data_IF_899089676208
#
_entry.id   IF_899089676208
#
_cell.length_a   1.000
_cell.length_b   1.000
_cell.length_c   1.000
_cell.angle_alpha   90.00
_cell.angle_beta   90.00
_cell.angle_gamma   90.00
#
_symmetry.space_group_name_H-M   'P 1'
#
loop_
_entity.id
_entity.type
_entity.pdbx_description
1 polymer ?
#
# COMPACT_ATOMS: atom_id res chain seq x y z
N UNK A 1 7.93 -57.67 -59.64
CA UNK A 1 6.61 -58.25 -59.24
C UNK A 1 7.05 -59.16 -58.47
N UNK A 2 5.81 -59.27 -57.12
CA UNK A 2 5.00 -58.09 -57.00
C UNK A 2 5.36 -58.90 -55.24
N UNK A 3 5.84 -57.86 -54.59
CA UNK A 3 4.96 -57.08 -53.34
C UNK A 3 3.66 -57.95 -52.54
N UNK A 4 4.37 -57.82 -50.88
CA UNK A 4 3.70 -57.66 -49.79
C UNK A 4 2.38 -58.40 -49.41
N UNK A 5 2.56 -59.41 -48.63
CA UNK A 5 1.81 -59.59 -47.45
C UNK A 5 2.28 -59.63 -46.00
N UNK A 6 1.83 -58.49 -45.74
CA UNK A 6 1.84 -58.32 -43.93
C UNK A 6 0.51 -58.03 -43.08
N UNK A 7 -0.31 -59.15 -42.46
CA UNK A 7 -1.81 -58.43 -42.36
C UNK A 7 -1.66 -57.97 -40.45
N UNK A 8 -1.70 -56.55 -40.71
CA UNK A 8 -2.27 -56.11 -39.15
C UNK A 8 -3.82 -55.78 -39.22
N UNK A 9 -4.52 -56.26 -38.22
CA UNK A 9 -5.94 -56.32 -37.42
C UNK A 9 -6.24 -54.97 -37.47
N UNK A 10 -7.99 -54.82 -38.07
CA UNK A 10 -8.60 -53.58 -38.06
C UNK A 10 -8.72 -52.82 -36.06
N UNK A 11 -8.09 -51.70 -36.49
CA UNK A 11 -8.14 -50.72 -35.79
C UNK A 11 -9.27 -49.60 -35.97
N UNK A 12 -10.29 -50.31 -35.06
CA UNK A 12 -11.91 -49.31 -34.77
C UNK A 12 -11.39 -48.30 -33.35
N UNK A 13 -11.12 -47.21 -33.92
CA UNK A 13 -11.09 -46.23 -32.77
C UNK A 13 -11.87 -44.68 -33.76
N UNK A 14 -13.65 -44.44 -33.05
CA UNK A 14 -13.80 -43.25 -33.82
C UNK A 14 -13.63 -42.04 -33.83
N UNK A 15 -13.91 -40.81 -34.59
CA UNK A 15 -13.23 -39.79 -34.68
C UNK A 15 -13.16 -39.36 -33.64
N UNK A 16 -11.64 -38.76 -33.19
CA UNK A 16 -11.71 -37.98 -32.23
C UNK A 16 -12.02 -36.77 -32.79
N UNK A 17 -13.24 -36.20 -31.73
CA UNK A 17 -13.83 -34.58 -32.49
C UNK A 17 -12.58 -34.19 -31.70
N UNK A 18 -12.08 -32.39 -32.69
CA UNK A 18 -11.42 -31.47 -32.51
C UNK A 18 -11.51 -31.15 -31.66
N UNK A 19 -10.71 -31.07 -30.48
CA UNK A 19 -11.10 -29.81 -29.33
C UNK A 19 -10.55 -28.65 -29.79
N UNK A 20 -11.56 -28.03 -29.87
CA UNK A 20 -10.92 -26.25 -30.28
C UNK A 20 -9.58 -26.06 -29.70
N UNK A 21 -9.01 -25.41 -29.85
CA UNK A 21 -7.25 -25.35 -29.84
C UNK A 21 -7.26 -24.40 -28.37
N UNK A 22 -6.80 -25.04 -27.35
CA UNK A 22 -6.85 -23.97 -26.23
C UNK A 22 -5.67 -22.62 -26.52
N UNK A 23 -6.29 -21.62 -26.88
CA UNK A 23 -5.50 -20.30 -26.53
C UNK A 23 -3.93 -20.47 -25.92
N UNK A 24 -2.94 -20.34 -26.61
CA UNK A 24 -1.36 -20.51 -26.03
C UNK A 24 -1.58 -19.84 -24.80
N UNK A 25 -1.17 -20.29 -23.81
CA UNK A 25 -0.64 -19.41 -22.46
C UNK A 25 0.27 -18.37 -22.92
N UNK A 26 0.57 -17.11 -23.49
CA UNK A 26 1.61 -17.03 -23.70
C UNK A 26 2.50 -16.88 -22.52
N UNK A 27 3.79 -17.25 -22.74
CA UNK A 27 4.66 -17.05 -21.99
C UNK A 27 4.73 -15.37 -21.48
N UNK A 28 5.51 -15.56 -19.61
CA UNK A 28 5.25 -14.41 -19.48
C UNK A 28 6.05 -13.16 -19.88
N UNK A 29 7.32 -13.52 -20.56
CA UNK A 29 8.22 -12.86 -21.40
C UNK A 29 7.42 -12.04 -22.80
N UNK A 30 6.88 -13.03 -23.14
CA UNK A 30 6.21 -12.59 -24.91
C UNK A 30 4.84 -11.53 -24.28
N UNK A 31 4.04 -12.30 -22.91
CA UNK A 31 2.91 -11.18 -22.74
C UNK A 31 3.13 -9.70 -22.22
N UNK A 32 4.40 -9.54 -21.86
CA UNK A 32 5.28 -8.16 -21.58
C UNK A 32 5.62 -7.28 -22.67
N UNK A 33 6.18 -8.31 -23.92
CA UNK A 33 6.92 -7.19 -24.70
C UNK A 33 5.75 -7.15 -25.87
N UNK A 34 4.57 -8.06 -26.02
CA UNK A 34 3.59 -7.63 -26.95
C UNK A 34 2.41 -6.72 -26.50
N UNK A 35 2.50 -6.33 -24.70
CA UNK A 35 1.05 -5.87 -24.30
C UNK A 35 1.84 -4.44 -23.46
N UNK A 36 2.99 -4.39 -23.14
CA UNK A 36 3.30 -3.05 -22.26
C UNK A 36 3.03 -1.66 -22.66
N UNK A 37 2.92 -1.22 -23.44
CA UNK A 37 2.64 -0.34 -23.95
C UNK A 37 0.78 -0.24 -23.92
N UNK A 38 -0.21 -1.19 -24.25
CA UNK A 38 -1.22 -1.57 -23.44
C UNK A 38 -1.01 -1.16 -21.93
N UNK A 39 -0.24 -1.91 -21.51
CA UNK A 39 -0.48 -2.08 -20.05
C UNK A 39 0.22 -0.48 -19.37
N UNK A 40 0.72 0.29 -20.20
CA UNK A 40 1.19 1.29 -19.51
C UNK A 40 0.07 2.56 -19.88
N UNK A 41 -0.29 2.12 -20.71
CA UNK A 41 -1.54 3.10 -21.43
C UNK A 41 -3.32 3.02 -20.00
N UNK A 42 -3.06 2.06 -19.33
CA UNK A 42 -3.93 1.69 -18.25
C UNK A 42 -4.16 2.49 -17.17
N UNK A 43 -3.11 3.59 -17.33
CA UNK A 43 -2.68 4.44 -16.16
C UNK A 43 -3.54 5.68 -16.66
N UNK A 44 -4.32 6.06 -17.44
CA UNK A 44 -4.73 7.53 -17.95
C UNK A 44 -6.32 7.10 -17.44
N UNK A 45 -6.47 7.33 -16.34
CA UNK A 45 -7.61 7.21 -15.56
C UNK A 45 -8.78 6.23 -16.10
N UNK A 46 -9.85 7.06 -16.95
CA UNK A 46 -10.56 5.93 -17.63
C UNK A 46 -10.43 4.27 -18.45
N UNK A 47 -9.07 4.64 -18.79
CA UNK A 47 -8.39 3.91 -19.29
C UNK A 47 -8.29 2.84 -18.60
N UNK A 48 -7.94 2.73 -17.51
CA UNK A 48 -7.80 1.47 -16.22
C UNK A 48 -8.92 0.44 -16.46
N UNK A 49 -10.05 1.48 -16.06
CA UNK A 49 -11.28 -0.06 -16.25
C UNK A 49 -11.15 -0.30 -17.70
N UNK A 50 -11.13 0.44 -18.82
CA UNK A 50 -11.58 -0.16 -20.15
C UNK A 50 -10.67 -1.11 -20.65
N UNK A 51 -9.17 -1.05 -20.44
CA UNK A 51 -8.20 -2.29 -20.44
C UNK A 51 -8.33 -3.19 -19.81
N UNK A 52 -8.52 -3.13 -18.04
CA UNK A 52 -8.92 -4.32 -17.46
C UNK A 52 -9.84 -5.14 -17.63
N UNK A 53 -10.90 -4.72 -18.95
CA UNK A 53 -11.93 -5.18 -19.26
C UNK A 53 -11.77 -6.03 -20.65
N UNK A 54 -11.07 -4.99 -21.31
CA UNK A 54 -10.30 -5.73 -23.06
C UNK A 54 -9.43 -6.43 -22.94
N UNK A 55 -8.07 -6.42 -22.45
CA UNK A 55 -7.13 -7.74 -22.09
C UNK A 55 -7.20 -8.73 -21.44
N UNK A 56 -8.18 -9.54 -21.21
CA UNK A 56 -8.19 -10.78 -19.87
C UNK A 56 -7.37 -11.46 -20.33
N UNK A 57 -6.73 -11.48 -21.43
CA UNK A 57 -5.83 -12.96 -21.42
C UNK A 57 -4.16 -12.21 -21.27
N UNK A 58 -3.52 -11.17 -20.78
CA UNK A 58 -3.05 -10.99 -20.53
C UNK A 58 -2.30 -10.34 -18.79
N UNK A 59 -1.77 -11.52 -18.40
CA UNK A 59 -1.52 -11.34 -16.93
C UNK A 59 -0.87 -9.90 -16.70
N UNK A 60 -0.19 -9.49 -17.42
CA UNK A 60 0.46 -8.32 -17.24
C UNK A 60 -0.43 -6.80 -17.31
N UNK A 61 -0.89 -6.66 -18.54
CA UNK A 61 -1.72 -5.90 -18.39
C UNK A 61 -2.95 -6.12 -17.29
N UNK A 62 -3.43 -6.97 -17.28
CA UNK A 62 -3.88 -6.99 -15.60
C UNK A 62 -3.86 -6.84 -14.42
N UNK A 63 -2.35 -7.09 -14.22
CA UNK A 63 -1.69 -6.49 -13.29
C UNK A 63 -1.67 -4.79 -13.09
N UNK A 64 -1.19 -4.49 -14.08
CA UNK A 64 -1.10 -2.89 -14.21
C UNK A 64 -2.78 -2.13 -14.39
N UNK A 65 -3.26 -2.44 -15.03
CA UNK A 65 -4.72 -2.42 -15.09
C UNK A 65 -5.55 -2.13 -13.79
N UNK A 66 -5.35 -3.01 -13.25
CA UNK A 66 -6.20 -3.01 -11.22
C UNK A 66 -5.18 -2.32 -10.35
N UNK A 67 -4.52 -1.62 -10.96
CA UNK A 67 -3.44 -0.66 -9.86
C UNK A 67 -4.01 0.42 -10.39
N UNK A 68 -3.97 0.75 -11.67
CA UNK A 68 -4.27 2.10 -12.04
C UNK A 68 -5.70 2.12 -11.95
N UNK A 69 -6.59 1.09 -11.80
CA UNK A 69 -8.57 1.15 -11.80
C UNK A 69 -8.48 1.60 -10.24
N UNK A 70 -7.75 1.15 -9.47
CA UNK A 70 -7.34 1.44 -7.79
C UNK A 70 -7.28 3.03 -7.65
N UNK A 71 -6.29 3.73 -8.12
CA UNK A 71 -5.68 4.99 -8.58
C UNK A 71 -7.13 5.69 -9.09
N UNK A 72 -7.36 5.53 -9.88
CA UNK A 72 -8.63 6.03 -10.57
C UNK A 72 -9.85 6.20 -9.43
N UNK A 73 -9.89 4.79 -8.78
CA UNK A 73 -11.22 4.92 -7.94
C UNK A 73 -10.83 6.44 -6.71
N UNK A 74 -9.40 6.12 -6.59
CA UNK A 74 -8.84 7.11 -5.25
C UNK A 74 -9.50 8.69 -5.72
N UNK A 75 -9.57 9.26 -6.69
CA UNK A 75 -9.74 10.39 -7.22
C UNK A 75 -10.97 11.12 -7.19
N UNK A 76 -11.68 9.91 -7.37
CA UNK A 76 -13.54 10.27 -7.44
C UNK A 76 -13.41 11.06 -6.19
N UNK A 77 -13.37 10.39 -4.53
CA UNK A 77 -13.52 11.39 -3.71
C UNK A 77 -12.81 12.19 -3.49
N UNK A 78 -11.31 12.09 -4.04
CA UNK A 78 -10.72 13.49 -3.42
C UNK A 78 -11.49 15.25 -4.20
N UNK A 79 -11.98 14.49 -5.39
CA UNK A 79 -12.63 15.89 -6.48
C UNK A 79 -13.84 16.05 -5.77
N UNK A 80 -14.61 15.70 -4.41
CA UNK A 80 -15.41 16.13 -3.98
C UNK A 80 -14.93 16.75 -2.41
N UNK A 81 -13.83 16.74 -1.91
CA UNK A 81 -13.26 17.32 -1.28
C UNK A 81 -12.82 18.88 -1.67
N UNK A 82 -13.53 19.82 -0.93
CA UNK A 82 -13.75 20.72 -1.65
C UNK A 82 -12.23 21.99 -1.39
N UNK A 83 -11.27 22.64 -2.39
CA UNK A 83 -9.96 23.03 -2.51
C UNK A 83 -8.78 23.31 -1.54
N UNK A 84 -8.78 22.43 -0.22
CA UNK A 84 -7.81 23.04 0.73
C UNK A 84 -6.74 22.35 0.55
N UNK A 85 -5.53 22.58 0.93
CA UNK A 85 -4.66 22.17 0.86
C UNK A 85 -3.71 20.78 0.64
N UNK A 86 -4.88 19.74 1.52
CA UNK A 86 -5.38 18.34 2.24
C UNK A 86 -5.09 17.93 0.46
N UNK A 87 -6.17 18.18 0.10
CA UNK A 87 -6.77 17.58 -1.34
C UNK A 87 -5.90 17.53 -2.85
N UNK A 88 -5.41 18.75 -2.57
CA UNK A 88 -3.87 19.40 -4.03
C UNK A 88 -2.97 18.54 -3.25
N UNK A 89 -2.37 18.03 -2.48
CA UNK A 89 -1.56 17.30 -2.55
C UNK A 89 -2.15 15.88 -2.27
N UNK A 90 -2.88 15.49 -2.05
CA UNK A 90 -3.72 14.08 -2.17
C UNK A 90 -4.03 13.82 -3.66
N UNK A 91 -3.90 14.63 -4.66
CA UNK A 91 -3.89 14.56 -5.82
C UNK A 91 -2.72 14.37 -6.42
N UNK A 92 -1.58 15.02 -6.48
CA UNK A 92 -0.29 15.29 -6.77
C UNK A 92 0.58 13.40 -6.24
N UNK A 93 0.08 12.93 -4.99
CA UNK A 93 0.13 11.97 -4.79
C UNK A 93 -0.45 10.92 -5.37
N UNK A 94 -1.69 10.64 -6.02
CA UNK A 94 -2.07 10.33 -6.90
C UNK A 94 -1.58 10.41 -8.37
N UNK A 95 -1.56 11.49 -8.71
CA UNK A 95 -0.67 11.79 -10.28
C UNK A 95 0.80 10.95 -10.03
N UNK A 96 1.79 11.00 -8.89
CA UNK A 96 3.29 10.50 -9.02
C UNK A 96 2.63 8.67 -8.78
N UNK A 97 1.79 8.68 -8.20
CA UNK A 97 1.55 6.81 -8.20
C UNK A 97 1.11 6.48 -9.75
N UNK A 98 0.26 7.30 -10.24
CA UNK A 98 -0.11 6.82 -12.22
C UNK A 98 1.30 7.40 -12.92
N UNK A 99 2.42 7.82 -12.45
CA UNK A 99 3.24 8.02 -13.38
C UNK A 99 4.31 6.89 -12.99
N UNK A 100 4.64 6.63 -11.76
CA UNK A 100 5.33 5.43 -11.75
C UNK A 100 5.24 3.94 -11.90
N UNK A 101 3.72 4.07 -11.80
CA UNK A 101 3.13 2.55 -12.35
C UNK A 101 3.46 2.35 -14.34
N UNK A 102 2.88 3.72 -14.86
CA UNK A 102 2.77 4.29 -15.91
C UNK A 102 4.68 3.87 -16.65
N UNK A 103 5.54 4.34 -15.87
CA UNK A 103 7.15 3.90 -15.98
C UNK A 103 6.85 2.49 -15.82
N UNK A 104 6.74 1.53 -15.02
CA UNK A 104 7.00 0.32 -14.78
C UNK A 104 6.41 -0.20 -15.44
N UNK A 105 5.27 0.04 -16.34
CA UNK A 105 4.47 -1.01 -16.97
C UNK A 105 5.33 -0.75 -18.33
N UNK A 106 5.53 0.98 -18.93
CA UNK A 106 6.24 0.62 -19.97
C UNK A 106 7.62 -0.03 -20.15
N UNK A 107 8.29 0.03 -18.72
CA UNK A 107 9.53 -0.63 -18.75
C UNK A 107 9.48 -2.00 -18.68
N UNK A 108 8.48 -3.07 -18.77
CA UNK A 108 8.06 -4.42 -18.73
C UNK A 108 8.26 -4.74 -17.06
N UNK A 109 7.88 -3.59 -16.02
CA UNK A 109 7.98 -4.23 -14.70
C UNK A 109 7.11 -4.27 -13.74
N UNK A 110 6.57 -5.63 -13.32
CA UNK A 110 5.97 -6.04 -12.62
C UNK A 110 5.86 -5.35 -11.32
N UNK A 111 5.92 -4.05 -11.39
CA UNK A 111 6.23 -2.84 -10.07
C UNK A 111 5.06 -2.78 -9.55
N UNK A 112 4.90 -2.56 -8.60
CA UNK A 112 3.48 -1.66 -7.42
C UNK A 112 3.67 -0.63 -7.71
N UNK A 113 2.72 0.22 -7.81
CA UNK A 113 2.55 1.43 -7.30
C UNK A 113 3.12 1.56 -5.47
N UNK A 114 4.03 2.27 -5.06
CA UNK A 114 4.14 2.69 -3.46
C UNK A 114 3.00 2.90 -2.69
N UNK A 115 2.39 2.45 -1.72
CA UNK A 115 1.46 2.82 -0.93
C UNK A 115 0.34 1.86 -1.53
N UNK A 116 -0.11 1.28 -3.01
CA UNK A 116 -0.80 0.90 -3.22
C UNK A 116 -0.94 -0.81 -3.47
N UNK A 117 0.27 -1.25 -3.72
CA UNK A 117 0.94 -3.07 -4.28
C UNK A 117 -0.49 -3.74 -3.18
N UNK A 118 0.05 -3.49 -1.98
CA UNK A 118 -0.67 -4.55 -0.99
C UNK A 118 -2.39 -4.17 -0.91
N UNK A 119 -3.00 -2.71 -1.99
CA UNK A 119 -4.29 -3.30 -2.06
C UNK A 119 -4.51 -3.54 -3.53
N UNK A 120 -4.11 -3.60 -4.48
CA UNK A 120 -3.79 -4.48 -5.64
C UNK A 120 -4.00 -5.85 -5.92
N UNK A 121 -3.43 -6.86 -5.17
CA UNK A 121 -3.15 -7.97 -4.65
C UNK A 121 -4.16 -8.38 -3.63
N UNK A 122 -4.89 -7.60 -3.39
CA UNK A 122 -5.86 -8.10 -2.09
C UNK A 122 -5.10 -8.69 -0.73
N UNK A 123 -4.09 -8.27 -0.90
CA UNK A 123 -3.29 -9.17 0.44
C UNK A 123 -3.93 -8.15 1.66
N UNK A 124 -4.08 -7.00 1.69
CA UNK A 124 -4.32 -6.07 2.79
C UNK A 124 -5.43 -5.24 2.76
N UNK A 125 -6.29 -5.02 3.68
CA UNK A 125 -7.67 -4.77 3.97
C UNK A 125 -7.41 -3.26 4.17
N UNK A 126 -8.20 -2.14 3.91
CA UNK A 126 -8.02 -0.69 4.70
C UNK A 126 -8.25 -0.58 5.67
N UNK A 127 -8.71 -1.43 6.74
CA UNK A 127 -8.41 -1.57 7.53
C UNK A 127 -7.49 -1.96 8.23
N UNK A 128 -7.04 -3.44 7.88
CA UNK A 128 -5.60 -3.64 8.23
C UNK A 128 -4.54 -2.22 8.12
N UNK A 129 -4.55 -1.61 7.04
CA UNK A 129 -3.62 -0.17 6.68
C UNK A 129 -3.75 0.60 8.23
N UNK A 130 -4.68 1.00 8.32
CA UNK A 130 -5.45 1.79 9.44
C UNK A 130 -5.24 0.88 10.54
N UNK A 131 -5.40 -0.07 10.97
CA UNK A 131 -4.66 -0.72 11.92
C UNK A 131 -3.45 -0.75 12.42
N UNK A 132 -2.41 -0.96 11.25
CA UNK A 132 -1.25 -0.93 11.65
C UNK A 132 -0.30 0.45 11.73
N UNK A 133 -0.64 1.64 11.12
CA UNK A 133 -0.66 2.99 11.30
C UNK A 133 -1.05 3.13 12.42
N UNK A 134 -2.12 2.75 12.94
CA UNK A 134 -2.39 3.38 14.43
C UNK A 134 -1.61 2.01 15.55
N UNK A 135 -1.63 1.41 15.36
CA UNK A 135 -1.28 0.16 16.26
C UNK A 135 0.78 1.21 16.14
N UNK A 136 1.33 1.76 14.80
CA UNK A 136 2.86 2.56 15.19
C UNK A 136 2.77 3.47 16.00
N UNK A 137 1.39 4.17 16.12
CA UNK A 137 1.02 5.77 16.45
C UNK A 137 0.87 5.24 18.14
N UNK A 138 0.40 4.30 18.57
CA UNK A 138 0.49 3.61 19.67
C UNK A 138 1.47 3.37 20.54
N UNK A 139 2.88 3.36 20.07
CA UNK A 139 3.59 3.35 20.20
C UNK A 139 4.51 4.54 20.90
N UNK A 140 4.08 5.82 20.00
CA UNK A 140 4.55 7.18 20.29
C UNK A 140 4.17 7.55 21.77
N UNK A 141 2.88 7.21 21.72
CA UNK A 141 2.15 8.01 22.32
C UNK A 141 2.34 7.10 23.85
N UNK A 142 2.84 6.13 24.12
CA UNK A 142 3.63 5.47 25.90
C UNK A 142 4.70 5.73 25.89
N UNK A 143 5.66 6.46 24.82
CA UNK A 143 7.02 7.05 25.04
C UNK A 143 6.70 8.42 25.21
N UNK A 144 5.73 9.10 24.71
CA UNK A 144 5.46 10.39 25.25
C UNK A 144 4.74 10.76 26.53
N UNK A 145 3.82 9.79 27.14
CA UNK A 145 3.26 9.77 27.97
C UNK A 145 4.23 9.53 29.01
N UNK A 146 5.46 8.24 29.04
CA UNK A 146 6.52 7.99 30.03
C UNK A 146 7.76 9.07 30.06
N UNK A 147 8.00 9.82 28.77
CA UNK A 147 8.46 10.76 29.22
C UNK A 147 7.82 11.73 29.68
N UNK A 148 6.39 12.51 29.80
CA UNK A 148 6.05 13.38 30.72
C UNK A 148 5.36 13.19 31.78
N UNK A 149 5.74 12.06 32.18
CA UNK A 149 5.74 11.64 33.89
C UNK A 149 6.80 11.80 34.20
N UNK A 150 7.93 11.12 33.73
CA UNK A 150 9.24 11.30 33.90
C UNK A 150 9.66 12.90 34.51
N UNK A 151 9.00 14.09 33.28
CA UNK A 151 9.09 15.64 33.57
C UNK A 151 8.52 16.07 34.47
N UNK A 152 7.33 15.39 34.74
CA UNK A 152 6.51 15.75 36.09
C UNK A 152 7.38 15.47 37.49
N UNK A 153 7.51 14.28 37.59
CA UNK A 153 8.40 13.83 38.54
C UNK A 153 9.79 14.37 38.91
N UNK A 154 10.52 15.00 37.65
CA UNK A 154 11.84 15.42 38.12
C UNK A 154 11.22 17.06 38.54
N UNK A 155 9.73 17.71 38.19
CA UNK A 155 9.85 19.20 38.84
C UNK A 155 9.38 19.43 39.82
N UNK A 156 8.08 18.14 40.40
CA UNK A 156 7.72 17.76 41.75
C UNK A 156 8.93 17.79 42.63
N UNK A 157 9.78 17.23 42.70
CA UNK A 157 11.07 16.52 43.48
C UNK A 157 11.99 17.86 43.46
N UNK A 158 12.06 18.99 42.64
CA UNK A 158 12.64 20.26 42.92
C UNK A 158 12.04 21.06 43.69
N UNK A 159 10.40 21.59 43.28
CA UNK A 159 9.57 22.02 44.10
C UNK A 159 9.96 21.59 45.27
N UNK A 160 9.65 20.23 45.55
CA UNK A 160 9.79 19.53 47.08
C UNK A 160 11.10 20.24 47.82
N UNK A 161 12.59 20.06 47.09
CA UNK A 161 13.43 19.99 47.30
C UNK A 161 13.68 22.03 47.96
N UNK A 162 13.57 22.76 46.90
CA UNK A 162 13.40 24.07 47.34
C UNK A 162 12.55 24.21 48.19
N UNK A 163 11.62 24.30 48.46
CA UNK A 163 10.54 24.36 49.76
C UNK A 163 11.22 24.22 51.21
N UNK A 164 11.60 22.55 51.53
CA UNK A 164 12.35 22.40 52.18
C UNK A 164 13.54 23.05 52.53
N UNK A 165 14.69 23.75 51.91
CA UNK A 165 15.46 24.10 52.15
C UNK A 165 15.05 25.72 52.70
N UNK A 166 13.74 26.54 52.58
CA UNK A 166 13.42 27.79 52.85
C UNK A 166 13.01 27.30 54.24
N UNK A 167 12.59 26.59 54.42
CA UNK A 167 12.02 26.26 56.07
C UNK A 167 13.19 25.60 56.78
N UNK A 168 14.24 25.61 56.57
CA UNK A 168 15.54 25.47 57.12
C UNK A 168 16.07 26.47 57.36
N UNK A 169 16.18 27.40 56.58
CA UNK A 169 16.73 28.41 56.68
C UNK A 169 16.50 29.66 57.23
N UNK A 170 15.02 29.83 57.68
CA UNK A 170 14.91 30.85 58.68
C UNK A 170 15.40 31.26 59.35
N UNK A 171 15.62 32.10 60.39
CA UNK A 171 16.31 32.05 61.57
C UNK A 171 15.22 32.24 62.65
N UNK A 172 15.56 31.29 63.93
CA UNK A 172 14.89 31.05 64.96
C UNK A 172 13.56 32.22 65.36
N UNK A 173 12.32 31.97 65.75
CA UNK A 173 11.37 33.59 66.05
C UNK A 173 12.71 34.04 67.59
N UNK A 174 13.12 35.37 67.13
CA UNK A 174 13.24 35.94 68.82
C UNK A 174 12.63 36.03 69.50
N UNK A 175 13.49 35.15 71.03
CA UNK A 175 12.20 35.27 71.94
C UNK A 175 12.16 36.37 73.21
N UNK A 176 10.61 36.03 73.19
CA UNK A 176 9.74 37.72 74.03
C UNK A 176 10.78 37.80 75.05
N UNK A 177 10.83 39.37 74.88
CA UNK A 177 11.40 40.32 76.45
C UNK A 177 11.13 39.36 77.51
N UNK A 178 12.29 39.19 78.39
CA UNK A 178 11.75 39.12 80.10
C UNK A 178 11.46 40.30 80.40
N UNK A 179 10.20 40.24 80.55
CA UNK A 179 9.55 41.11 81.86
C UNK A 179 10.31 40.96 83.30
N UNK A 180 11.12 42.27 83.64
CA UNK A 180 11.31 42.73 85.04
C UNK A 180 10.85 44.28 84.98
#
# INVERSE_FOLDING_TARGET
MSTDQNSAPASSGAPVSPSAPAKPVLSPERDIEENKDLAAFSYLWIMSVIVYFLKKDSPFVRFHSKQAMVLFALTIPVWLIPIALIGRLLELLILAGMIIGFLGAAQGQWKDVPFIGPFSRGETTLRQSWQQLVARSTGLSKVLKSMFRRTKKYVDADVTKSKKNQDTNSPPPSAPPSSL
#
